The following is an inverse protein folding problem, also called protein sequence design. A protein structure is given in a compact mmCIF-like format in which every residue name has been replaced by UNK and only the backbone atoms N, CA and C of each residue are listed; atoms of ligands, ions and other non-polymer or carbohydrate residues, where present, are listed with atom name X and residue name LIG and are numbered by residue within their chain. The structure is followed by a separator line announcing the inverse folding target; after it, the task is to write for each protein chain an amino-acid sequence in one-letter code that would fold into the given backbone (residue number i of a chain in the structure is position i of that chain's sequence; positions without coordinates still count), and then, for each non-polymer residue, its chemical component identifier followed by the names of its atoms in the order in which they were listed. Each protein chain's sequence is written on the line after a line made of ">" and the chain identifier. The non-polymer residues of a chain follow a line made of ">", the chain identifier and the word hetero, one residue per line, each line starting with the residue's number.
data_IF_067501133331
#
_entry.id   IF_067501133331
#
_cell.length_a   1.000
_cell.length_b   1.000
_cell.length_c   1.000
_cell.angle_alpha   90.00
_cell.angle_beta   90.00
_cell.angle_gamma   90.00
#
_symmetry.space_group_name_H-M   'P 1'
#
loop_
_entity.id
_entity.type
_entity.pdbx_description
1 polymer ?
#
# COMPACT_ATOMS: atom_id res chain seq x y z
N UNK A 1 -14.57 14.10 -18.19
CA UNK A 1 -15.70 14.26 -17.08
C UNK A 1 -14.45 12.84 -16.18
N UNK A 2 -14.52 13.46 -14.86
CA UNK A 2 -13.23 13.38 -13.71
C UNK A 2 -14.26 12.66 -12.84
N UNK A 3 -14.25 11.52 -12.41
CA UNK A 3 -14.93 10.49 -11.38
C UNK A 3 -14.02 10.17 -10.65
N UNK A 4 -13.77 10.94 -9.13
CA UNK A 4 -13.00 10.26 -7.88
C UNK A 4 -13.77 9.32 -7.78
N UNK A 5 -13.72 8.01 -7.55
CA UNK A 5 -14.52 7.23 -6.54
C UNK A 5 -13.47 7.11 -5.34
N UNK A 6 -13.53 7.59 -4.46
CA UNK A 6 -13.26 7.39 -3.24
C UNK A 6 -14.05 6.08 -2.54
N UNK A 7 -13.28 5.13 -2.90
CA UNK A 7 -13.77 3.72 -2.13
C UNK A 7 -14.83 4.22 -0.76
N UNK A 8 -15.91 4.53 -0.78
CA UNK A 8 -16.57 4.77 0.61
C UNK A 8 -16.15 3.02 1.65
N UNK A 9 -16.49 3.06 2.66
CA UNK A 9 -16.13 1.92 3.49
C UNK A 9 -17.21 0.85 2.89
N UNK A 10 -18.65 1.46 2.53
CA UNK A 10 -19.10 0.05 1.20
C UNK A 10 -18.79 -0.44 -0.12
N UNK A 11 -17.46 0.15 -0.68
CA UNK A 11 -17.22 -0.32 -1.70
C UNK A 11 -15.96 -1.42 -1.27
N UNK A 12 -15.22 -1.42 -0.07
CA UNK A 12 -14.35 -1.97 0.18
C UNK A 12 -15.07 -3.64 0.89
N UNK A 13 -16.32 -3.97 0.55
CA UNK A 13 -16.41 -5.02 1.01
C UNK A 13 -16.52 -6.06 -0.29
N UNK A 14 -16.35 -5.59 -1.22
CA UNK A 14 -16.01 -6.56 -2.11
C UNK A 14 -13.99 -6.67 -2.46
N UNK A 15 -13.35 -5.92 -1.96
CA UNK A 15 -11.87 -6.17 -2.12
C UNK A 15 -11.82 -7.19 -0.94
N UNK A 16 -11.42 -8.30 -1.09
CA UNK A 16 -10.91 -9.67 -0.29
C UNK A 16 -9.30 -8.96 -0.67
N UNK A 17 -8.58 -8.81 0.67
CA UNK A 17 -7.27 -8.51 1.16
C UNK A 17 -7.03 -10.16 1.15
N UNK A 18 -5.49 -10.27 0.69
CA UNK A 18 -4.69 -11.78 1.08
C UNK A 18 -3.55 -11.35 2.09
N UNK A 19 -3.80 -11.89 2.82
CA UNK A 19 -2.81 -11.97 3.94
C UNK A 19 -2.05 -13.30 4.16
N UNK A 20 -0.71 -13.20 3.71
CA UNK A 20 0.26 -14.15 4.06
C UNK A 20 0.36 -14.12 5.54
N UNK A 21 0.55 -15.66 6.58
CA UNK A 21 1.44 -15.83 7.78
C UNK A 21 2.56 -16.90 7.24
N UNK A 22 4.08 -16.94 7.86
CA UNK A 22 4.93 -17.71 7.56
C UNK A 22 5.86 -17.80 8.74
N UNK A 23 5.70 -19.19 9.75
CA UNK A 23 7.14 -18.78 10.27
C UNK A 23 6.82 -20.30 10.38
N UNK A 24 7.96 -21.39 10.99
CA UNK A 24 8.30 -22.75 10.76
C UNK A 24 7.30 -22.92 11.91
N UNK A 25 7.16 -22.37 13.37
CA UNK A 25 6.20 -22.62 14.33
C UNK A 25 4.55 -22.40 13.77
N UNK A 26 4.14 -24.11 13.58
CA UNK A 26 2.74 -23.72 12.80
C UNK A 26 1.39 -23.45 13.78
N UNK A 27 1.87 -23.62 15.42
CA UNK A 27 1.23 -23.22 16.32
C UNK A 27 0.97 -21.61 16.63
N UNK A 28 2.00 -20.81 16.00
CA UNK A 28 2.31 -19.41 15.54
C UNK A 28 1.60 -18.96 14.69
N UNK A 29 1.77 -19.53 13.59
CA UNK A 29 0.75 -18.79 12.23
C UNK A 29 -0.63 -19.56 12.72
N UNK A 30 -0.63 -20.35 13.40
CA UNK A 30 -2.34 -20.43 13.50
C UNK A 30 -3.09 -19.65 14.49
N UNK A 31 -2.60 -19.56 15.53
CA UNK A 31 -2.53 -18.37 16.69
C UNK A 31 -2.67 -17.14 16.00
N UNK A 32 -1.55 -16.45 15.13
CA UNK A 32 -1.85 -14.94 14.20
C UNK A 32 -3.24 -15.00 13.85
N UNK A 33 -2.73 -16.41 12.87
CA UNK A 33 -3.99 -15.82 11.90
C UNK A 33 -5.51 -15.53 12.58
N UNK A 34 -6.08 -16.70 13.60
CA UNK A 34 -6.85 -16.55 14.98
C UNK A 34 -7.24 -15.03 15.21
N UNK A 35 -6.26 -14.62 15.77
CA UNK A 35 -6.41 -13.21 16.01
C UNK A 35 -6.66 -12.28 14.77
N UNK A 36 -6.32 -12.29 13.83
CA UNK A 36 -5.70 -11.62 12.49
C UNK A 36 -7.67 -11.67 12.06
N UNK A 37 -8.32 -13.18 11.93
CA UNK A 37 -9.59 -13.30 11.57
C UNK A 37 -10.10 -12.57 12.59
N UNK A 38 -10.06 -12.24 14.27
CA UNK A 38 -11.21 -11.40 15.05
C UNK A 38 -10.77 -9.98 14.35
N UNK A 39 -9.71 -9.59 13.97
CA UNK A 39 -9.20 -8.39 13.92
C UNK A 39 -10.21 -7.52 12.51
N UNK A 40 -10.06 -8.24 11.16
CA UNK A 40 -10.35 -8.38 10.35
C UNK A 40 -11.91 -7.65 10.55
N UNK A 41 -12.71 -8.29 10.86
CA UNK A 41 -13.93 -8.76 11.00
C UNK A 41 -14.83 -7.79 12.06
N UNK A 42 -13.69 -7.22 13.04
CA UNK A 42 -13.80 -5.71 13.88
C UNK A 42 -13.67 -4.70 12.52
N UNK A 43 -12.73 -4.76 11.92
CA UNK A 43 -12.65 -3.26 10.94
C UNK A 43 -13.41 -3.58 9.43
N UNK A 44 -14.73 -4.35 9.83
CA UNK A 44 -15.25 -4.47 8.63
C UNK A 44 -14.40 -4.94 6.94
N UNK A 45 -13.26 -5.36 6.99
CA UNK A 45 -12.35 -5.17 5.70
C UNK A 45 -12.58 -7.37 5.56
N UNK A 46 -12.73 -7.78 4.35
CA UNK A 46 -12.47 -9.04 3.83
C UNK A 46 -11.57 -9.33 3.54
N UNK A 47 -11.18 -10.16 4.12
CA UNK A 47 -9.66 -10.75 4.11
C UNK A 47 -9.23 -12.58 3.91
N UNK A 48 -8.68 -12.67 3.46
CA UNK A 48 -8.42 -14.18 2.58
C UNK A 48 -6.61 -14.62 3.57
N UNK A 49 -6.87 -15.35 4.48
CA UNK A 49 -5.56 -15.57 5.33
C UNK A 49 -5.02 -17.20 4.43
N UNK A 50 -3.58 -17.46 4.53
CA UNK A 50 -2.97 -18.17 3.81
C UNK A 50 -1.57 -18.15 5.06
N UNK A 51 -1.43 -19.92 5.85
CA UNK A 51 -0.68 -19.84 6.61
C UNK A 51 0.27 -20.94 6.32
N UNK A 52 1.65 -20.50 6.59
CA UNK A 52 2.67 -22.15 6.19
C UNK A 52 3.52 -21.53 7.42
N UNK A 53 4.38 -23.23 7.44
CA UNK A 53 5.20 -23.26 8.11
C UNK A 53 6.49 -24.17 7.71
N UNK A 54 6.20 -23.74 5.95
CA UNK A 54 6.98 -23.83 4.87
C UNK A 54 7.42 -23.03 3.62
N UNK A 55 8.58 -22.14 4.04
CA UNK A 55 8.41 -21.02 2.50
C UNK A 55 8.00 -21.36 1.04
N UNK A 56 8.77 -23.35 1.09
CA UNK A 56 8.67 -24.14 -0.31
C UNK A 56 7.66 -24.00 -0.49
N UNK A 57 6.59 -24.04 0.19
CA UNK A 57 4.40 -24.13 -0.11
C UNK A 57 4.07 -23.11 -0.81
N UNK A 58 4.55 -21.92 -0.23
CA UNK A 58 4.16 -20.38 -0.36
C UNK A 58 4.03 -20.41 -2.41
N UNK A 59 2.86 -20.45 -2.65
CA UNK A 59 2.51 -19.91 -4.21
C UNK A 59 2.88 -18.38 -4.59
N UNK A 60 4.39 -18.04 -5.21
CA UNK A 60 4.66 -16.48 -4.75
C UNK A 60 3.97 -15.70 -6.15
N UNK A 61 2.93 -16.77 -7.04
CA UNK A 61 2.26 -15.86 -7.92
C UNK A 61 0.84 -15.38 -7.62
N UNK A 62 1.06 -15.39 -6.40
CA UNK A 62 -0.47 -15.48 -5.77
C UNK A 62 -0.72 -13.58 -5.19
N UNK A 63 -1.32 -13.23 -5.39
CA UNK A 63 -1.47 -11.29 -4.96
C UNK A 63 -1.48 -11.23 -3.75
N UNK A 64 -0.43 -11.12 -3.28
CA UNK A 64 -0.50 -10.75 -1.21
C UNK A 64 -0.60 -9.43 -1.24
N UNK A 65 -0.87 -9.01 -0.47
CA UNK A 65 -1.05 -7.90 -0.33
C UNK A 65 -0.43 -7.43 0.96
N UNK A 66 -0.51 -8.36 2.33
CA UNK A 66 0.49 -7.75 3.48
C UNK A 66 0.80 -9.41 4.09
N UNK A 67 2.24 -9.28 3.85
CA UNK A 67 2.89 -10.47 4.50
C UNK A 67 3.05 -10.25 6.01
N UNK A 68 3.33 -11.06 6.99
CA UNK A 68 3.93 -11.67 8.19
C UNK A 68 4.85 -12.43 8.13
N UNK A 69 6.03 -12.31 8.63
CA UNK A 69 6.84 -12.93 8.16
C UNK A 69 8.07 -13.57 9.36
N UNK A 70 8.08 -14.88 9.85
CA UNK A 70 9.41 -15.15 10.80
C UNK A 70 10.78 -14.66 10.01
N UNK A 71 12.12 -14.71 9.99
CA UNK A 71 12.96 -14.32 9.45
C UNK A 71 14.03 -15.20 9.86
N UNK A 72 13.95 -16.59 11.38
CA UNK A 72 14.66 -17.79 11.24
C UNK A 72 13.64 -18.95 11.25
N UNK A 73 13.48 -19.18 9.95
CA UNK A 73 12.83 -20.58 9.68
C UNK A 73 13.05 -21.79 9.17
N UNK A 74 15.05 -21.98 10.16
CA UNK A 74 15.63 -23.03 9.44
C UNK A 74 16.42 -22.82 8.10
N UNK A 75 16.24 -23.61 7.54
CA UNK A 75 16.98 -23.39 6.10
C UNK A 75 16.79 -22.32 5.27
N UNK A 76 15.66 -21.49 5.64
CA UNK A 76 15.24 -21.03 5.15
C UNK A 76 15.31 -19.28 5.38
N UNK A 77 15.77 -17.92 5.14
CA UNK A 77 15.59 -16.79 5.50
C UNK A 77 14.36 -16.38 5.40
N UNK A 78 13.54 -15.34 6.47
CA UNK A 78 12.41 -14.96 5.81
C UNK A 78 12.66 -13.51 5.28
N UNK A 79 14.19 -13.39 5.37
CA UNK A 79 14.56 -12.05 4.62
C UNK A 79 14.37 -12.36 3.37
N UNK A 80 14.79 -13.77 2.32
CA UNK A 80 15.15 -14.19 1.19
C UNK A 80 13.65 -14.02 1.05
N UNK A 81 12.42 -14.40 1.56
CA UNK A 81 11.37 -14.80 1.00
C UNK A 81 10.98 -13.37 0.88
N UNK A 82 10.98 -12.81 1.37
CA UNK A 82 10.41 -10.87 1.48
C UNK A 82 10.97 -10.65 0.36
N UNK A 83 12.81 -10.88 -0.43
CA UNK A 83 12.40 -10.12 -1.70
C UNK A 83 11.78 -10.97 -3.05
N UNK A 84 11.82 -12.15 -2.55
CA UNK A 84 11.21 -12.63 -3.93
C UNK A 84 9.42 -12.54 -3.94
N UNK A 85 8.76 -12.18 -2.59
CA UNK A 85 7.52 -11.61 -2.32
C UNK A 85 7.44 -10.03 -3.57
N UNK A 86 7.95 -9.69 -2.84
CA UNK A 86 8.93 -7.56 -3.49
C UNK A 86 8.61 -8.32 -4.56
N UNK A 87 9.52 -9.13 -5.47
CA UNK A 87 10.12 -9.10 -7.12
C UNK A 87 8.86 -9.07 -7.47
N UNK A 88 8.00 -9.95 -6.70
CA UNK A 88 6.45 -10.48 -7.61
C UNK A 88 5.20 -9.07 -7.74
N UNK A 89 5.35 -8.69 -5.98
CA UNK A 89 4.52 -7.33 -6.08
C UNK A 89 5.18 -6.33 -4.84
N UNK A 90 5.35 -5.31 -5.81
CA UNK A 90 6.22 -4.00 -5.40
C UNK A 90 5.55 -3.37 -4.00
N UNK A 91 4.56 -3.41 -4.04
CA UNK A 91 3.62 -2.93 -2.90
C UNK A 91 2.93 -4.14 -1.85
N UNK A 92 3.49 -4.88 -2.01
CA UNK A 92 3.09 -5.76 -0.84
C UNK A 92 3.68 -5.19 1.02
N UNK A 93 2.84 -4.98 1.81
CA UNK A 93 3.29 -5.05 2.72
C UNK A 93 3.48 -5.99 3.67
N UNK A 94 4.91 -5.87 3.95
CA UNK A 94 5.88 -6.59 5.01
C UNK A 94 6.49 -6.32 6.68
N UNK A 95 5.43 -7.53 7.36
CA UNK A 95 5.73 -7.14 8.47
C UNK A 95 6.59 -8.42 8.86
N UNK A 96 7.88 -8.28 9.75
CA UNK A 96 8.58 -9.29 10.08
C UNK A 96 8.43 -9.50 11.22
N UNK A 97 7.78 -10.72 11.97
CA UNK A 97 7.39 -11.17 13.53
C UNK A 97 8.78 -11.91 13.83
N UNK A 98 9.31 -11.94 14.77
CA UNK A 98 10.83 -12.52 15.18
C UNK A 98 11.27 -12.01 16.43
N UNK A 99 12.60 -13.20 16.96
CA UNK A 99 12.96 -12.87 18.42
C UNK A 99 14.01 -12.27 18.12
N UNK A 100 14.58 -12.29 17.04
CA UNK A 100 15.87 -11.84 16.74
C UNK A 100 16.03 -10.32 16.19
N UNK A 101 16.04 -9.41 16.99
CA UNK A 101 16.16 -7.78 16.64
C UNK A 101 17.61 -7.93 15.68
N UNK A 102 18.75 -8.39 15.80
CA UNK A 102 19.64 -7.38 15.37
C UNK A 102 19.43 -8.13 13.58
N UNK A 103 18.47 -8.82 12.86
CA UNK A 103 17.87 -8.52 11.88
C UNK A 103 17.25 -7.13 11.02
N UNK A 104 17.03 -6.36 11.77
CA UNK A 104 16.42 -5.06 11.79
C UNK A 104 16.69 -4.40 10.83
N UNK A 105 18.33 -4.17 10.71
CA UNK A 105 19.07 -3.20 9.49
C UNK A 105 18.54 -4.04 8.57
N UNK A 106 18.70 -5.26 7.76
CA UNK A 106 18.22 -6.38 6.90
C UNK A 106 16.97 -6.16 6.18
N UNK A 107 16.00 -5.60 7.28
CA UNK A 107 14.36 -5.46 6.71
C UNK A 107 14.45 -4.28 6.34
N UNK A 108 15.29 -3.46 6.28
CA UNK A 108 15.04 -2.25 5.29
C UNK A 108 15.32 -2.06 4.33
N UNK A 109 16.64 -3.25 3.74
CA UNK A 109 16.76 -3.39 2.39
C UNK A 109 15.52 -3.99 1.51
N UNK A 110 14.12 -4.25 2.38
CA UNK A 110 13.52 -5.07 1.53
C UNK A 110 12.36 -4.17 1.90
N UNK A 111 12.46 -2.69 2.37
CA UNK A 111 11.63 -2.15 2.97
C UNK A 111 10.18 -2.51 3.60
N UNK A 112 10.92 -3.29 5.09
CA UNK A 112 9.60 -3.98 5.82
C UNK A 112 8.87 -2.39 6.11
N UNK A 113 7.56 -2.71 6.25
CA UNK A 113 6.77 -1.74 7.07
C UNK A 113 6.92 -1.55 8.26
N UNK A 114 6.95 -2.99 9.22
CA UNK A 114 6.83 -2.73 10.19
C UNK A 114 7.85 -4.28 10.66
N UNK A 115 8.77 -3.89 11.69
CA UNK A 115 9.23 -5.56 12.51
C UNK A 115 8.94 -5.25 14.57
N UNK A 116 7.75 -6.66 14.19
CA UNK A 116 7.45 -6.95 15.40
C UNK A 116 8.74 -8.11 16.36
N UNK A 117 8.31 -7.59 17.28
CA UNK A 117 9.33 -8.66 18.28
C UNK A 117 8.17 -9.58 18.79
N UNK A 118 8.57 -11.65 18.75
CA UNK A 118 7.64 -12.57 18.94
C UNK A 118 6.76 -12.33 20.78
N UNK A 119 7.93 -11.71 21.63
CA UNK A 119 7.27 -10.68 22.63
C UNK A 119 6.89 -9.77 23.17
N UNK A 120 6.48 -8.72 21.58
CA UNK A 120 5.33 -8.43 21.90
C UNK A 120 4.37 -8.60 21.26
N UNK A 121 4.51 -9.38 20.89
CA UNK A 121 3.09 -9.99 19.20
C UNK A 121 1.53 -9.62 20.56
N UNK A 122 1.03 -9.95 21.07
CA UNK A 122 0.04 -10.07 21.83
C UNK A 122 -0.49 -8.21 22.04
N UNK A 123 0.83 -7.82 22.31
CA UNK A 123 0.73 -6.19 22.76
C UNK A 123 0.27 -5.40 21.38
N UNK A 124 1.16 -5.54 20.07
CA UNK A 124 1.26 -4.64 19.28
C UNK A 124 0.98 -5.54 17.69
N UNK A 125 0.23 -6.48 17.45
CA UNK A 125 -0.20 -7.06 16.38
C UNK A 125 -1.18 -6.79 16.16
N UNK A 126 -1.85 -6.03 16.26
CA UNK A 126 -3.24 -5.45 15.95
C UNK A 126 -3.37 -4.50 15.53
N UNK A 127 -2.48 -3.21 16.38
CA UNK A 127 -2.44 -1.84 16.01
C UNK A 127 -1.13 -2.19 14.68
N UNK A 128 -0.37 -3.55 14.51
CA UNK A 128 0.35 -2.97 13.11
C UNK A 128 -0.53 -3.47 12.25
N UNK A 129 -1.23 -4.56 12.20
CA UNK A 129 -1.59 -5.07 11.29
C UNK A 129 -3.26 -4.13 10.59
N UNK A 130 -3.66 -3.11 11.80
CA UNK A 130 -4.26 -1.71 11.61
C UNK A 130 -3.60 -1.14 10.76
N UNK A 131 -2.08 -0.74 10.46
CA UNK A 131 -1.78 0.23 10.02
C UNK A 131 -0.99 -0.23 9.07
N UNK A 132 -1.20 -1.73 8.53
CA UNK A 132 -0.89 -2.37 7.41
C UNK A 132 -1.87 -2.74 6.52
N UNK A 133 -3.21 -3.15 7.30
CA UNK A 133 -4.59 -2.69 6.51
C UNK A 133 -4.63 -1.23 5.66
N UNK A 134 -4.50 -0.31 6.23
CA UNK A 134 -4.67 1.02 6.08
C UNK A 134 -3.82 1.56 5.11
N UNK A 135 -2.47 1.08 5.28
CA UNK A 135 -1.56 1.36 4.05
C UNK A 135 -1.65 0.62 2.76
N UNK A 136 -2.22 -0.94 2.97
CA UNK A 136 -2.50 -1.37 1.59
C UNK A 136 -4.01 -0.74 0.91
N UNK A 137 -4.58 -0.41 1.64
CA UNK A 137 -6.08 0.73 1.07
C UNK A 137 -5.52 1.80 0.86
N UNK A 138 -4.68 2.48 1.15
CA UNK A 138 -4.15 4.16 0.74
C UNK A 138 -3.47 3.45 -0.97
N UNK A 139 -2.73 2.93 -1.12
CA UNK A 139 -1.71 2.26 -1.86
C UNK A 139 -3.10 1.66 -3.21
N UNK A 140 -4.08 1.16 -3.04
CA UNK A 140 -5.07 0.70 -3.89
C UNK A 140 -6.47 1.82 -4.14
N UNK A 141 -5.98 3.14 -3.34
CA UNK A 141 -6.86 3.84 -4.47
C UNK A 141 -6.38 4.48 -5.59
N UNK A 142 -7.37 4.83 -6.45
CA UNK A 142 -7.96 5.07 -7.91
C UNK A 142 -8.14 6.21 -8.07
N UNK A 143 -7.66 6.80 -9.10
CA UNK A 143 -8.09 8.57 -9.64
C UNK A 143 -8.70 7.51 -11.13
N UNK A 144 -9.87 8.02 -11.53
CA UNK A 144 -10.63 7.34 -12.92
C UNK A 144 -10.76 8.75 -13.52
N UNK A 145 -10.20 8.62 -14.79
CA UNK A 145 -10.28 9.49 -15.74
C UNK A 145 -10.82 9.08 -17.07
N UNK A 146 -11.73 9.95 -17.72
CA UNK A 146 -11.65 9.76 -18.68
C UNK A 146 -11.35 10.70 -19.97
N UNK A 147 -10.76 10.09 -20.46
CA UNK A 147 -10.38 10.37 -22.01
C UNK A 147 -11.21 9.79 -23.24
N UNK A 148 -11.49 10.67 -24.21
CA UNK A 148 -11.57 10.68 -25.70
C UNK A 148 -13.23 9.42 -25.06
N UNK A 149 -13.66 8.95 -24.24
CA UNK A 149 -14.67 8.24 -24.02
C UNK A 149 -13.87 7.04 -23.53
N UNK A 150 -12.60 6.79 -22.94
CA UNK A 150 -11.65 5.51 -22.47
C UNK A 150 -11.88 6.18 -21.09
N UNK A 151 -12.50 4.53 -20.35
CA UNK A 151 -12.17 5.29 -18.93
C UNK A 151 -10.64 4.74 -18.84
N UNK A 152 -9.47 5.17 -17.43
CA UNK A 152 -8.68 4.82 -17.41
C UNK A 152 -8.60 5.34 -15.47
N UNK A 153 -8.47 4.10 -15.12
CA UNK A 153 -8.04 3.95 -13.28
C UNK A 153 -6.31 4.02 -13.60
N UNK A 154 -6.02 5.08 -12.72
CA UNK A 154 -4.42 5.34 -12.31
C UNK A 154 -4.53 5.32 -10.55
N UNK A 155 -3.57 4.65 -10.28
CA UNK A 155 -3.26 4.68 -9.00
C UNK A 155 -3.41 6.16 -8.21
N UNK A 156 -3.19 6.46 -7.44
CA UNK A 156 -2.72 7.54 -6.50
C UNK A 156 -1.22 7.98 -6.34
N UNK A 157 -0.87 6.86 -5.86
CA UNK A 157 0.50 6.13 -5.57
C UNK A 157 1.56 6.48 -7.14
N UNK A 158 0.79 6.24 -8.04
CA UNK A 158 1.25 6.76 -9.58
C UNK A 158 1.41 8.11 -10.18
N UNK A 159 0.78 8.74 -9.29
CA UNK A 159 0.38 10.43 -9.66
C UNK A 159 1.34 11.20 -8.85
N UNK A 160 2.39 12.15 -9.81
CA UNK A 160 3.05 12.97 -8.64
C UNK A 160 3.11 14.18 -8.55
N UNK A 161 2.22 15.21 -9.83
CA UNK A 161 1.55 16.27 -9.51
C UNK A 161 0.32 16.38 -10.75
N UNK A 162 -0.58 17.22 -10.52
CA UNK A 162 -1.33 17.59 -11.63
C UNK A 162 -1.16 19.12 -11.98
N UNK A 163 -1.23 19.48 -13.28
CA UNK A 163 -1.18 21.00 -13.90
C UNK A 163 -2.46 21.39 -14.25
N UNK A 164 -2.72 22.57 -14.52
CA UNK A 164 -4.23 23.25 -15.11
C UNK A 164 -3.54 24.59 -16.05
N UNK A 165 -3.44 23.89 -17.70
CA UNK A 165 -3.39 25.53 -18.25
C UNK A 165 -5.09 25.79 -19.08
N UNK A 166 -5.36 26.64 -18.91
CA UNK A 166 -6.71 26.84 -18.55
C UNK A 166 -7.89 26.10 -18.48
N UNK A 167 -8.23 25.04 -19.32
CA UNK A 167 -9.54 24.48 -18.90
C UNK A 167 -8.55 22.65 -19.48
N UNK A 168 -7.45 22.84 -19.78
CA UNK A 168 -6.87 21.48 -19.71
C UNK A 168 -5.50 20.79 -18.57
N UNK A 169 -6.26 19.47 -18.15
CA UNK A 169 -5.59 19.12 -16.87
C UNK A 169 -4.56 18.44 -17.40
N UNK A 170 -3.31 18.21 -17.01
CA UNK A 170 -1.99 17.53 -17.17
C UNK A 170 -2.20 16.74 -15.87
N UNK A 171 -1.62 15.28 -15.93
CA UNK A 171 -1.61 14.46 -15.00
C UNK A 171 -0.65 13.75 -15.17
N UNK A 172 0.90 14.45 -14.30
CA UNK A 172 1.91 13.87 -14.40
C UNK A 172 2.28 12.26 -13.83
N UNK A 173 3.02 11.80 -14.25
CA UNK A 173 3.23 10.57 -13.32
C UNK A 173 4.89 9.87 -12.56
N UNK A 174 4.77 9.26 -11.55
CA UNK A 174 5.83 9.38 -11.24
C UNK A 174 6.68 8.01 -12.04
N UNK A 175 6.37 7.44 -12.87
CA UNK A 175 7.22 6.63 -13.95
C UNK A 175 7.49 7.80 -15.24
N UNK A 176 8.62 8.49 -15.60
CA UNK A 176 8.43 9.61 -16.42
C UNK A 176 8.61 8.98 -17.51
N UNK A 177 8.48 7.61 -18.18
CA UNK A 177 8.78 6.75 -19.19
C UNK A 177 7.05 6.68 -19.82
N UNK A 178 6.22 6.97 -18.61
CA UNK A 178 5.05 6.90 -19.17
C UNK A 178 4.66 8.24 -19.46
N UNK A 179 3.83 8.02 -20.59
CA UNK A 179 3.04 9.86 -21.13
C UNK A 179 2.00 10.44 -19.86
N UNK A 180 2.10 11.61 -19.88
CA UNK A 180 1.24 12.35 -18.91
C UNK A 180 0.10 12.35 -19.50
N UNK A 181 -0.95 11.88 -18.74
CA UNK A 181 -2.38 11.65 -18.55
C UNK A 181 -2.93 13.66 -19.40
N UNK A 182 -3.71 13.78 -20.09
CA UNK A 182 -4.39 15.30 -20.96
C UNK A 182 -6.00 14.67 -20.56
N UNK A 183 -6.69 15.41 -20.03
CA UNK A 183 -7.86 15.53 -19.82
C UNK A 183 -8.68 16.96 -19.61
N UNK A 184 -9.96 17.20 -20.20
CA UNK A 184 -10.46 18.40 -20.31
C UNK A 184 -11.37 18.28 -18.26
N UNK A 185 -10.92 19.72 -17.30
CA UNK A 185 -11.28 19.69 -16.47
C UNK A 185 -10.92 20.87 -15.71
N UNK A 186 -11.73 21.60 -14.64
CA UNK A 186 -11.22 22.58 -13.48
C UNK A 186 -10.45 21.76 -12.54
N UNK A 187 -8.96 22.32 -12.37
CA UNK A 187 -8.27 22.26 -11.15
C UNK A 187 -9.22 22.62 -9.67
N UNK A 188 -9.42 23.31 -9.36
CA UNK A 188 -10.17 24.08 -8.16
C UNK A 188 -11.66 22.68 -7.88
N UNK A 189 -12.33 22.21 -8.80
CA UNK A 189 -13.37 21.27 -8.62
C UNK A 189 -12.49 19.84 -8.82
N UNK A 190 -11.59 19.61 -9.01
CA UNK A 190 -10.53 18.56 -9.26
C UNK A 190 -10.33 18.82 -7.60
N UNK A 191 -9.45 19.56 -7.35
CA UNK A 191 -9.01 19.63 -5.68
C UNK A 191 -9.71 18.74 -4.59
N UNK A 192 -10.87 19.48 -4.35
CA UNK A 192 -12.23 19.48 -4.10
C UNK A 192 -12.59 17.44 -3.98
N UNK A 193 -12.20 16.95 -4.99
CA UNK A 193 -12.14 15.77 -4.67
C UNK A 193 -10.91 14.69 -4.53
N UNK A 194 -9.63 15.22 -4.68
CA UNK A 194 -8.58 14.41 -4.61
C UNK A 194 -7.94 15.51 -3.55
N UNK A 195 -7.82 16.32 -2.98
CA UNK A 195 -7.02 16.84 -1.71
C UNK A 195 -7.26 15.58 -0.48
N UNK A 196 -8.56 15.03 -0.26
CA UNK A 196 -8.68 13.89 0.79
C UNK A 196 -8.05 12.32 0.56
N UNK A 197 -6.88 12.57 -0.64
CA UNK A 197 -6.38 11.41 -1.11
C UNK A 197 -4.95 11.78 -0.93
N UNK A 198 -4.60 12.96 -0.19
CA UNK A 198 -3.20 13.34 0.17
C UNK A 198 -2.77 14.33 -0.91
N UNK A 199 -3.60 15.00 -2.02
CA UNK A 199 -3.14 15.71 -2.76
C UNK A 199 -2.76 17.52 -1.97
N UNK A 200 -1.87 18.42 -2.26
CA UNK A 200 -2.64 19.77 -2.03
C UNK A 200 -2.34 20.59 -2.70
N UNK A 201 -3.27 21.69 -3.20
CA UNK A 201 -3.65 22.55 -4.21
C UNK A 201 -2.48 23.90 -3.65
N UNK A 202 -1.08 24.27 -4.14
CA UNK A 202 -0.29 24.92 -3.65
C UNK A 202 -0.41 25.97 -4.50
N UNK A 203 -0.86 26.45 -5.60
CA UNK A 203 -0.83 27.10 -6.55
C UNK A 203 -2.83 27.36 -7.04
N UNK A 204 -3.06 28.67 -8.11
CA UNK A 204 -4.17 28.37 -8.67
C UNK A 204 -4.05 27.19 -9.97
N UNK A 205 -2.49 26.70 -9.96
CA UNK A 205 -3.06 25.38 -11.33
C UNK A 205 -1.92 24.21 -11.15
N UNK A 206 -1.79 24.53 -9.89
CA UNK A 206 -0.88 22.91 -9.33
C UNK A 206 -1.99 22.32 -7.96
N UNK A 207 -1.60 20.60 -8.20
CA UNK A 207 -1.73 19.92 -7.14
C UNK A 207 -1.02 18.43 -6.84
N UNK A 208 -0.46 19.48 -6.06
CA UNK A 208 0.86 18.13 -5.64
C UNK A 208 0.61 16.81 -4.60
N UNK A 209 1.02 15.74 -5.36
CA UNK A 209 1.04 14.18 -4.01
C UNK A 209 2.32 15.03 -2.96
N UNK A 210 1.36 14.97 -2.06
CA UNK A 210 2.02 15.46 -0.42
C UNK A 210 3.16 14.15 -0.33
N UNK A 211 2.77 12.90 -0.74
CA UNK A 211 3.63 11.40 -0.86
C UNK A 211 4.70 11.94 -0.98
N UNK A 212 5.34 12.69 -2.18
CA UNK A 212 6.33 13.01 -2.78
C UNK A 212 7.05 14.18 -3.15
N UNK A 213 6.71 15.05 -1.77
CA UNK A 213 7.08 16.11 -1.42
C UNK A 213 8.19 16.39 -0.53
N UNK A 214 9.71 16.35 -0.93
CA UNK A 214 11.03 16.48 -0.34
C UNK A 214 10.61 17.90 0.33
N UNK A 215 10.92 18.87 0.02
CA UNK A 215 11.26 19.73 0.40
C UNK A 215 9.79 21.09 -0.05
N UNK A 216 8.95 21.65 1.41
CA UNK A 216 8.31 22.56 1.17
C UNK A 216 8.55 24.05 1.69
N UNK A 217 8.70 25.24 0.40
CA UNK A 217 9.51 26.28 0.87
C UNK A 217 8.20 27.27 0.54
N UNK A 218 8.38 28.76 1.50
CA UNK A 218 7.25 29.99 0.72
C UNK A 218 7.13 30.18 -1.03
N UNK A 219 7.94 29.79 -1.80
CA UNK A 219 8.00 29.77 -3.18
C UNK A 219 8.93 28.75 -3.90
N UNK A 220 8.81 27.80 -3.35
CA UNK A 220 9.35 26.68 -3.77
C UNK A 220 8.66 25.22 -3.28
N UNK A 221 8.47 24.36 -4.17
CA UNK A 221 8.23 22.97 -3.90
C UNK A 221 8.95 21.95 -4.93
N UNK A 222 9.53 21.05 -4.02
CA UNK A 222 10.60 19.88 -4.93
C UNK A 222 9.83 18.80 -4.64
N UNK A 223 9.53 17.83 -5.77
CA UNK A 223 9.44 16.94 -5.92
C UNK A 223 10.72 15.53 -6.14
#
# INVERSE_FOLDING_TARGET
>A
MLCVKKHSHAQWRDFKMNVLVCDDDRKIVDSIIEELKKKSEEMHVSSRFYGFSQPSQIDLSLPYDIALLDIDMGETNGIELAKKLRAENENIVIIFITNFIQYAPEGFEVQAFRYLLKSDLSAKLYSYFDSAVQEVLQRKQLVIISINSEIIDVPVNDILYLESHRRIIVMHLLDEKRPAYQFYGNITELSEKIEPLGFLHIQKSYLVNMHYVEIFQYNKVQL
#
